data_IF_601284259119
#
_entry.id   IF_601284259119
#
_cell.length_a   1.000
_cell.length_b   1.000
_cell.length_c   1.000
_cell.angle_alpha   90.00
_cell.angle_beta   90.00
_cell.angle_gamma   90.00
#
_symmetry.space_group_name_H-M   'P 1'
#
loop_
_entity.id
_entity.type
_entity.pdbx_description
1 polymer ?
#
# COMPACT_ATOMS: atom_id res chain seq x y z
N UNK A 1 18.88 12.21 17.37
CA UNK A 1 18.68 13.14 17.19
C UNK A 1 16.96 13.59 16.66
N UNK A 2 16.21 14.25 16.99
CA UNK A 2 15.11 14.60 16.41
C UNK A 2 15.44 15.34 15.26
N UNK A 3 14.88 14.15 14.29
CA UNK A 3 14.92 14.89 12.67
C UNK A 3 13.46 16.47 12.57
N UNK A 4 14.58 17.45 11.83
CA UNK A 4 13.25 18.22 11.94
C UNK A 4 12.73 18.62 10.62
N UNK A 5 11.95 18.31 10.47
CA UNK A 5 10.23 18.08 9.37
C UNK A 5 10.81 19.39 8.42
N UNK A 6 11.32 20.43 8.32
CA UNK A 6 11.77 21.64 7.59
C UNK A 6 12.61 21.29 6.58
N UNK A 7 13.58 20.56 7.08
CA UNK A 7 15.04 20.34 6.24
C UNK A 7 14.75 18.89 5.12
N UNK A 8 13.70 18.31 5.49
CA UNK A 8 13.27 17.35 4.40
C UNK A 8 13.04 17.76 2.88
N UNK A 9 13.66 17.40 1.78
CA UNK A 9 13.37 17.88 0.93
C UNK A 9 12.26 16.59 0.28
N UNK A 10 11.04 16.93 -0.72
CA UNK A 10 10.45 15.55 -1.04
C UNK A 10 10.81 15.58 -2.45
N UNK A 11 11.84 16.62 -2.84
CA UNK A 11 12.42 16.04 -4.64
C UNK A 11 13.97 15.65 -3.86
N UNK A 12 14.75 14.97 -2.93
CA UNK A 12 15.64 14.95 -2.81
C UNK A 12 15.75 13.35 -3.35
N UNK A 13 16.63 12.87 -3.77
CA UNK A 13 17.12 11.72 -4.58
C UNK A 13 17.96 10.84 -3.26
N UNK A 14 17.81 9.65 -4.16
CA UNK A 14 18.48 8.56 -3.29
C UNK A 14 20.04 8.61 -3.38
N UNK A 15 20.81 8.39 -2.79
CA UNK A 15 22.48 8.21 -3.27
C UNK A 15 22.84 7.03 -4.40
N UNK A 16 23.12 7.62 -5.11
CA UNK A 16 23.61 6.44 -6.56
C UNK A 16 23.55 5.32 -6.50
N UNK A 17 24.14 4.78 -5.54
CA UNK A 17 24.84 3.80 -4.66
C UNK A 17 23.90 2.68 -4.29
N UNK A 18 22.56 3.23 -3.64
CA UNK A 18 21.47 2.76 -3.27
C UNK A 18 20.82 2.34 -4.29
N UNK A 19 20.19 3.47 -5.21
CA UNK A 19 19.48 3.27 -6.73
C UNK A 19 20.44 2.25 -7.41
N UNK A 20 21.56 1.66 -7.46
CA UNK A 20 21.90 0.76 -8.10
C UNK A 20 22.03 -0.72 -7.34
N UNK A 21 21.65 -0.57 -6.57
CA UNK A 21 21.55 -1.53 -5.38
C UNK A 21 19.64 -1.94 -5.41
N UNK A 22 18.79 -1.07 -5.44
CA UNK A 22 17.63 -1.18 -6.00
C UNK A 22 17.22 -1.82 -7.02
N UNK A 23 17.86 -1.13 -8.15
CA UNK A 23 18.22 -1.42 -9.88
C UNK A 23 18.91 -3.08 -9.38
N UNK A 24 19.29 -3.49 -8.89
CA UNK A 24 19.67 -4.99 -9.07
C UNK A 24 18.68 -5.77 -9.03
N UNK A 25 17.77 -5.76 -7.89
CA UNK A 25 16.46 -6.70 -7.57
C UNK A 25 15.65 -6.23 -8.85
N UNK A 26 15.22 -5.10 -9.06
CA UNK A 26 14.11 -5.02 -9.71
C UNK A 26 14.68 -5.38 -11.88
N UNK A 27 15.18 -5.71 -11.83
CA UNK A 27 16.18 -6.32 -13.05
C UNK A 27 16.09 -7.78 -12.71
N UNK A 28 16.73 -8.42 -11.13
CA UNK A 28 16.53 -9.93 -11.06
C UNK A 28 15.43 -10.63 -11.66
N UNK A 29 15.45 -11.54 -12.00
CA UNK A 29 14.79 -12.73 -12.67
C UNK A 29 13.51 -13.37 -11.33
N UNK A 30 12.39 -13.61 -11.67
CA UNK A 30 11.29 -14.21 -10.56
C UNK A 30 11.82 -14.94 -9.78
N UNK A 31 12.49 -16.29 -10.51
CA UNK A 31 12.75 -17.25 -10.04
C UNK A 31 14.20 -17.19 -9.45
N UNK A 32 14.52 -16.61 -9.60
CA UNK A 32 16.03 -16.04 -8.74
C UNK A 32 15.80 -15.50 -7.50
N UNK A 33 14.77 -14.94 -7.23
CA UNK A 33 14.34 -13.51 -6.07
C UNK A 33 13.45 -14.63 -5.44
N UNK A 34 13.02 -15.89 -5.78
CA UNK A 34 12.39 -16.78 -4.49
C UNK A 34 12.97 -16.87 -3.12
N UNK A 35 14.19 -17.40 -3.64
CA UNK A 35 15.04 -17.98 -2.41
C UNK A 35 16.73 -17.01 -2.50
N UNK A 36 16.46 -15.78 -2.55
CA UNK A 36 18.04 -14.68 -2.69
C UNK A 36 18.14 -14.66 -1.53
N UNK A 37 19.72 -15.09 -0.84
CA UNK A 37 19.87 -14.89 0.06
C UNK A 37 19.60 -13.56 1.05
N UNK A 38 19.89 -12.20 0.19
CA UNK A 38 19.34 -11.05 0.83
C UNK A 38 17.92 -10.56 1.53
N UNK A 39 16.94 -11.57 1.07
CA UNK A 39 15.60 -11.33 1.14
C UNK A 39 15.20 -11.51 2.56
N UNK A 40 14.65 -10.35 3.52
CA UNK A 40 14.71 -10.15 5.07
C UNK A 40 13.23 -11.16 5.10
N UNK A 41 13.09 -12.02 5.69
CA UNK A 41 11.37 -12.58 5.97
C UNK A 41 11.41 -12.43 7.98
N UNK A 42 9.98 -11.82 8.08
CA UNK A 42 9.94 -11.59 9.64
C UNK A 42 9.77 -13.00 10.10
N UNK A 43 9.32 -14.20 9.33
CA UNK A 43 9.25 -15.32 9.75
C UNK A 43 10.02 -16.34 9.23
N UNK A 44 11.07 -15.61 9.21
CA UNK A 44 12.64 -16.94 8.63
C UNK A 44 13.78 -16.58 9.67
N UNK A 45 13.58 -15.55 9.42
CA UNK A 45 14.96 -13.90 9.89
C UNK A 45 14.93 -14.32 11.56
N UNK A 46 16.16 -14.27 12.38
CA UNK A 46 16.65 -13.99 13.75
C UNK A 46 17.02 -12.73 13.88
N UNK A 47 17.30 -11.90 12.90
CA UNK A 47 17.48 -10.42 12.94
C UNK A 47 16.04 -9.60 13.36
N UNK A 48 15.13 -10.02 13.26
CA UNK A 48 13.43 -9.61 13.56
C UNK A 48 13.57 -9.90 15.05
N UNK A 49 13.43 -9.06 15.87
CA UNK A 49 13.29 -9.29 17.21
C UNK A 49 11.84 -9.08 17.45
N UNK A 50 11.22 -9.42 18.82
CA UNK A 50 9.82 -9.31 18.73
C UNK A 50 10.02 -8.49 19.77
N UNK A 51 8.65 -7.04 19.51
CA UNK A 51 8.61 -6.07 19.99
C UNK A 51 7.50 -6.12 21.30
N UNK A 52 6.60 -6.47 20.65
CA UNK A 52 5.33 -6.59 21.84
C UNK A 52 4.30 -7.86 20.92
N UNK A 53 2.94 -8.07 21.17
CA UNK A 53 1.60 -8.29 20.45
C UNK A 53 1.06 -7.26 20.44
N UNK A 54 -0.15 -7.17 19.43
CA UNK A 54 -1.70 -6.92 19.23
C UNK A 54 -2.62 -7.75 20.01
N UNK A 55 -3.34 -7.27 21.37
CA UNK A 55 -4.10 -8.22 21.80
C UNK A 55 -5.37 -8.64 20.93
N UNK A 56 -5.36 -9.94 20.73
CA UNK A 56 -6.41 -10.67 20.27
C UNK A 56 -8.10 -9.70 20.50
N UNK A 57 -8.14 -9.05 21.36
CA UNK A 57 -9.18 -8.31 22.00
C UNK A 57 -9.67 -6.75 20.76
N UNK A 58 -8.29 -6.02 20.89
CA UNK A 58 -8.11 -5.19 19.96
C UNK A 58 -8.17 -6.04 18.62
N UNK A 59 -7.35 -6.63 18.00
CA UNK A 59 -8.02 -7.12 16.79
C UNK A 59 -9.29 -7.20 15.96
N UNK A 60 -9.68 -7.93 17.17
CA UNK A 60 -11.39 -8.01 17.25
C UNK A 60 -12.34 -7.34 17.03
N UNK A 61 -11.89 -5.85 17.99
CA UNK A 61 -12.77 -4.94 17.61
C UNK A 61 -12.27 -3.68 16.47
N UNK A 62 -10.99 -3.99 16.22
CA UNK A 62 -10.73 -3.34 15.00
C UNK A 62 -11.49 -3.84 13.72
N UNK A 63 -11.60 -5.34 13.64
CA UNK A 63 -12.30 -6.03 12.44
C UNK A 63 -13.61 -5.84 12.49
N UNK A 64 -14.28 -5.65 13.72
CA UNK A 64 -15.85 -5.65 14.09
C UNK A 64 -16.19 -4.01 13.75
N UNK A 65 -14.90 -2.79 13.59
CA UNK A 65 -15.20 -1.33 13.27
C UNK A 65 -15.48 -1.48 11.93
N UNK A 66 -14.61 -2.94 11.27
CA UNK A 66 -14.44 -2.89 9.22
C UNK A 66 -15.54 -3.43 9.07
N UNK A 67 -16.61 -4.60 9.98
CA UNK A 67 -17.79 -5.15 9.25
C UNK A 67 -18.50 -5.13 9.86
N UNK A 68 -18.89 -3.87 10.72
CA UNK A 68 -20.09 -3.77 11.65
C UNK A 68 -20.79 -5.24 11.98
N UNK A 69 -22.25 -4.86 11.91
CA UNK A 69 -22.73 -5.99 11.94
C UNK A 69 -22.63 -7.80 11.23
N UNK A 70 -21.70 -7.58 10.05
CA UNK A 70 -21.38 -8.73 9.67
C UNK A 70 -20.25 -9.22 9.75
N UNK A 71 -19.67 -9.00 11.24
CA UNK A 71 -18.33 -9.42 11.80
C UNK A 71 -19.10 -10.67 12.56
N UNK A 72 -18.55 -12.25 12.65
CA UNK A 72 -18.85 -13.15 13.18
C UNK A 72 -18.12 -13.26 14.68
N UNK A 73 -18.37 -13.28 15.68
CA UNK A 73 -18.20 -13.05 17.54
C UNK A 73 -17.48 -14.32 17.74
N UNK A 74 -17.61 -15.54 16.94
CA UNK A 74 -17.01 -16.98 17.20
C UNK A 74 -15.93 -17.12 16.12
N UNK A 75 -15.31 -16.02 15.64
CA UNK A 75 -14.07 -16.25 14.97
C UNK A 75 -13.37 -16.40 15.39
N UNK A 76 -12.03 -17.13 15.67
CA UNK A 76 -10.67 -17.03 16.36
C UNK A 76 -9.83 -16.07 16.09
N UNK A 77 -9.64 -15.26 16.99
CA UNK A 77 -8.74 -14.53 16.34
C UNK A 77 -7.23 -14.66 17.67
N UNK A 78 -6.34 -14.81 16.99
CA UNK A 78 -4.75 -14.92 18.40
C UNK A 78 -4.21 -13.05 18.24
N UNK A 79 -3.50 -13.63 19.15
CA UNK A 79 -2.77 -12.49 19.16
C UNK A 79 -1.03 -12.19 18.40
N UNK A 80 -1.50 -10.74 17.43
CA UNK A 80 -0.74 -10.85 16.64
C UNK A 80 0.56 -10.15 16.60
N UNK A 81 2.05 -10.90 16.55
CA UNK A 81 3.39 -10.35 16.90
C UNK A 81 3.69 -9.16 16.44
N UNK A 82 4.49 -8.02 16.95
CA UNK A 82 4.50 -6.63 16.46
C UNK A 82 6.77 -7.01 16.09
N UNK A 83 6.89 -7.41 15.26
CA UNK A 83 8.83 -7.28 14.90
C UNK A 83 9.17 -5.91 14.92
N UNK A 84 10.26 -5.89 15.11
CA UNK A 84 11.12 -4.59 14.70
C UNK A 84 12.52 -5.06 14.09
N UNK A 85 13.46 -4.57 13.29
CA UNK A 85 14.71 -4.64 13.26
C UNK A 85 15.73 -3.56 13.95
N UNK A 86 16.73 -3.14 14.49
CA UNK A 86 17.59 -2.67 15.01
C UNK A 86 18.06 -1.51 13.90
N UNK A 87 18.37 -2.10 12.87
CA UNK A 87 19.13 -1.45 11.81
C UNK A 87 17.88 -0.14 11.44
N UNK A 88 17.04 0.04 11.63
CA UNK A 88 15.85 0.57 11.09
C UNK A 88 14.86 1.05 13.00
N UNK A 89 15.16 1.75 13.66
CA UNK A 89 14.04 2.38 14.45
C UNK A 89 13.27 2.88 14.21
N UNK A 90 11.96 2.59 15.28
CA UNK A 90 10.68 2.57 14.66
C UNK A 90 10.39 1.95 13.46
N UNK A 91 10.60 1.35 12.77
CA UNK A 91 10.59 0.32 11.98
C UNK A 91 9.69 -1.29 12.42
N UNK A 92 8.23 -1.06 12.08
CA UNK A 92 7.47 -2.25 13.01
C UNK A 92 6.87 -3.05 11.60
N UNK A 93 7.26 -4.21 11.83
CA UNK A 93 6.26 -5.30 11.10
C UNK A 93 5.75 -6.14 11.47
N UNK A 94 4.37 -6.48 11.11
CA UNK A 94 3.40 -7.27 11.47
C UNK A 94 2.73 -7.83 10.60
N UNK A 95 3.67 -9.75 10.46
CA UNK A 95 3.27 -10.40 9.53
C UNK A 95 1.75 -11.10 9.64
N UNK A 96 1.12 -11.15 8.68
CA UNK A 96 -0.19 -11.28 8.75
C UNK A 96 -1.58 -10.99 9.93
N UNK A 97 -1.11 -9.88 9.87
CA UNK A 97 -2.08 -8.84 10.52
C UNK A 97 -3.31 -9.15 10.22
N UNK A 98 -3.89 -8.97 8.69
CA UNK A 98 -4.96 -8.76 8.33
C UNK A 98 -5.48 -10.14 7.98
N UNK A 99 -6.42 -10.65 8.77
CA UNK A 99 -7.40 -12.15 8.09
C UNK A 99 -7.67 -11.63 6.56
N UNK A 100 -7.83 -13.38 6.39
CA UNK A 100 -8.78 -13.34 4.43
C UNK A 100 -10.00 -12.93 4.47
N UNK A 101 -10.82 -13.08 5.69
CA UNK A 101 -12.40 -12.14 4.66
C UNK A 101 -11.89 -10.11 5.03
N UNK A 102 -11.01 -9.80 6.38
CA UNK A 102 -10.85 -8.75 6.21
C UNK A 102 -9.88 -7.65 4.88
N UNK A 103 -9.13 -8.61 4.61
CA UNK A 103 -8.90 -8.28 3.17
C UNK A 103 -9.59 -8.10 1.93
N UNK A 104 -10.73 -9.30 1.98
CA UNK A 104 -11.75 -8.54 1.25
C UNK A 104 -12.67 -7.96 1.53
N UNK A 105 -13.25 -7.88 2.54
CA UNK A 105 -13.73 -6.39 2.76
C UNK A 105 -13.10 -5.34 2.41
N UNK A 106 -11.53 -4.68 2.69
CA UNK A 106 -11.06 -3.58 2.28
C UNK A 106 -11.17 -3.88 1.19
N UNK A 107 -10.74 -4.57 0.32
CA UNK A 107 -11.39 -4.30 -1.47
C UNK A 107 -12.32 -4.33 -1.73
N UNK A 108 -13.02 -4.58 -1.12
CA UNK A 108 -14.22 -3.95 -1.36
C UNK A 108 -14.74 -2.79 -1.20
N UNK A 109 -14.45 -2.18 -0.41
CA UNK A 109 -14.70 -0.57 0.21
C UNK A 109 -13.75 -0.45 -0.50
N UNK A 110 -12.29 -0.63 -0.88
CA UNK A 110 -11.48 0.86 -1.58
C UNK A 110 -11.92 0.59 -2.87
N UNK A 111 -12.54 -0.79 -3.13
CA UNK A 111 -12.28 -0.90 -4.65
C UNK A 111 -13.61 -0.63 -5.76
N UNK A 112 -14.84 -1.04 -4.99
CA UNK A 112 -16.24 -1.36 -5.36
C UNK A 112 -16.54 0.50 -4.92
N UNK A 113 -16.28 0.85 -3.72
CA UNK A 113 -17.33 2.14 -3.28
C UNK A 113 -16.55 2.94 -3.41
N UNK A 114 -15.21 2.91 -2.89
CA UNK A 114 -14.46 4.18 -3.06
C UNK A 114 -13.46 4.35 -4.43
N UNK A 115 -12.96 4.08 -4.61
CA UNK A 115 -12.64 4.21 -6.46
C UNK A 115 -14.20 4.51 -7.57
N UNK A 116 -15.17 4.03 -6.83
CA UNK A 116 -16.16 4.70 -7.53
C UNK A 116 -16.72 5.92 -7.21
N UNK A 117 -16.02 6.57 -6.34
CA UNK A 117 -16.58 7.94 -6.05
C UNK A 117 -15.74 8.61 -6.53
N UNK A 118 -16.24 9.95 -7.56
CA UNK A 118 -15.76 10.61 -7.80
C UNK A 118 -14.77 12.04 -7.34
N UNK A 119 -15.30 11.46 -6.02
CA UNK A 119 -14.19 12.42 -5.20
C UNK A 119 -12.92 12.55 -4.84
N UNK A 120 -12.84 11.27 -4.95
CA UNK A 120 -11.50 10.11 -4.77
C UNK A 120 -10.63 10.78 -6.71
N UNK A 121 -9.62 10.81 -6.18
CA UNK A 121 -8.90 11.07 -7.36
C UNK A 121 -8.07 9.95 -7.69
N UNK A 122 -7.82 9.06 -9.09
CA UNK A 122 -6.95 8.20 -9.53
C UNK A 122 -5.76 8.98 -10.42
N UNK A 123 -4.76 8.13 -11.07
CA UNK A 123 -3.87 8.39 -12.00
C UNK A 123 -4.56 8.88 -13.29
N UNK A 124 -5.75 8.71 -13.65
CA UNK A 124 -6.60 8.56 -14.88
C UNK A 124 -7.16 10.41 -14.79
N UNK A 125 -7.81 10.57 -13.44
CA UNK A 125 -8.35 12.21 -13.80
C UNK A 125 -7.60 13.35 -14.39
N UNK A 126 -6.39 13.20 -14.24
CA UNK A 126 -5.39 14.45 -14.81
C UNK A 126 -5.85 14.27 -16.49
N UNK A 127 -5.70 13.08 -17.43
CA UNK A 127 -6.31 12.81 -18.43
C UNK A 127 -7.51 12.71 -19.29
N UNK A 128 -8.18 12.08 -18.63
CA UNK A 128 -9.48 11.56 -18.94
C UNK A 128 -10.53 12.15 -18.18
N UNK A 129 -11.49 11.95 -18.68
CA UNK A 129 -12.92 11.75 -18.08
C UNK A 129 -13.66 10.01 -17.57
N UNK A 130 -13.63 9.71 -16.80
CA UNK A 130 -13.98 8.38 -15.96
C UNK A 130 -15.63 8.30 -16.22
N UNK A 131 -15.78 7.36 -16.55
CA UNK A 131 -17.33 6.54 -16.66
C UNK A 131 -17.83 6.19 -15.80
N UNK A 132 -17.82 7.35 -14.64
CA UNK A 132 -18.64 6.45 -13.41
C UNK A 132 -19.95 6.42 -14.01
N UNK A 133 -20.33 5.24 -12.77
CA UNK A 133 -21.82 4.40 -13.03
C UNK A 133 -23.15 5.13 -11.74
N UNK A 134 -23.97 5.55 -12.21
CA UNK A 134 -25.40 5.56 -11.15
C UNK A 134 -25.69 4.62 -10.82
N UNK A 135 -25.99 4.36 -9.47
CA UNK A 135 -26.52 3.06 -8.82
C UNK A 135 -27.04 3.26 -7.52
N UNK A 136 -28.10 2.77 -7.08
CA UNK A 136 -28.50 2.83 -6.09
C UNK A 136 -27.90 2.00 -4.79
N UNK A 137 -26.66 1.24 -5.44
CA UNK A 137 -25.98 0.43 -4.59
C UNK A 137 -24.64 0.36 -4.71
N UNK A 138 -23.74 -0.36 -4.10
CA UNK A 138 -22.11 -0.38 -4.16
C UNK A 138 -21.61 -0.71 -5.10
N UNK A 139 -22.41 -2.37 -5.75
CA UNK A 139 -22.37 -2.63 -6.64
C UNK A 139 -22.59 -2.16 -8.01
N UNK A 140 -23.88 -2.06 -8.25
CA UNK A 140 -23.83 -0.95 -9.68
C UNK A 140 -22.88 0.01 -9.93
N UNK A 141 -22.88 0.50 -8.98
CA UNK A 141 -21.45 1.52 -8.95
C UNK A 141 -20.04 0.96 -9.52
N UNK A 142 -19.84 -0.10 -9.09
CA UNK A 142 -18.53 -0.64 -9.56
C UNK A 142 -17.67 -0.25 -10.76
N UNK A 143 -16.74 0.27 -10.99
CA UNK A 143 -16.67 -0.44 -12.42
C UNK A 143 -16.17 -1.58 -12.69
N UNK A 144 -16.08 -2.62 -12.35
CA UNK A 144 -16.08 -4.06 -12.49
C UNK A 144 -17.67 -4.58 -12.48
N UNK A 145 -18.86 -3.54 -12.72
CA UNK A 145 -19.92 -4.08 -12.86
C UNK A 145 -19.91 -3.81 -14.72
N UNK A 146 -19.25 -3.19 -15.57
CA UNK A 146 -18.97 -3.04 -16.71
C UNK A 146 -18.07 -4.62 -17.10
N UNK A 147 -18.88 -5.15 -18.35
CA UNK A 147 -17.74 -6.16 -18.55
C UNK A 147 -16.72 -5.79 -19.01
N UNK A 148 -15.45 -6.60 -18.72
CA UNK A 148 -14.46 -6.06 -19.82
C UNK A 148 -14.35 -6.13 -21.40
N UNK A 149 -15.51 -6.27 -22.08
CA UNK A 149 -15.55 -5.96 -23.14
C UNK A 149 -16.74 -5.35 -23.50
N UNK A 150 -16.49 -4.44 -22.84
CA UNK A 150 -18.01 -3.51 -22.93
C UNK A 150 -17.49 -2.23 -23.74
N UNK A 151 -18.31 -1.62 -24.18
CA UNK A 151 -18.05 -0.20 -25.30
C UNK A 151 -17.24 0.90 -24.37
N UNK A 152 -17.99 0.54 -23.06
CA UNK A 152 -17.81 2.03 -22.67
C UNK A 152 -16.30 2.44 -22.71
N UNK A 153 -15.97 4.35 -22.55
CA UNK A 153 -14.79 4.85 -22.62
C UNK A 153 -14.31 5.42 -21.53
N UNK A 154 -12.81 5.49 -20.96
CA UNK A 154 -12.01 6.85 -20.67
C UNK A 154 -11.81 7.79 -21.24
N UNK A 155 -12.57 8.98 -21.91
CA UNK A 155 -12.59 9.93 -22.79
C UNK A 155 -11.27 10.91 -22.41
N UNK A 156 -10.61 10.97 -23.50
CA UNK A 156 -9.31 11.88 -23.42
C UNK A 156 -9.87 13.37 -23.14
N UNK A 157 -9.54 13.72 -22.26
CA UNK A 157 -9.61 15.69 -21.91
C UNK A 157 -9.01 16.51 -23.19
N UNK A 158 -7.86 15.85 -23.76
CA UNK A 158 -7.06 16.03 -24.81
C UNK A 158 -6.99 15.10 -25.85
N UNK A 159 -7.81 14.75 -26.77
CA UNK A 159 -7.72 13.89 -27.95
C UNK A 159 -6.57 13.52 -29.11
N UNK A 160 -5.73 14.87 -28.93
CA UNK A 160 -4.71 14.83 -29.74
C UNK A 160 -3.59 14.56 -29.29
N UNK A 161 -3.34 14.51 -27.78
CA UNK A 161 -2.66 14.16 -26.96
C UNK A 161 -2.88 12.67 -26.39
N UNK A 162 -3.95 12.49 -25.99
CA UNK A 162 -4.33 10.80 -25.32
C UNK A 162 -5.42 9.98 -26.57
N UNK A 163 -5.73 8.84 -26.37
CA UNK A 163 -6.30 8.14 -26.87
C UNK A 163 -7.27 7.33 -26.05
N UNK A 164 -8.73 7.39 -26.25
CA UNK A 164 -9.85 6.63 -25.27
C UNK A 164 -8.97 5.75 -24.99
N UNK A 165 -9.63 5.04 -23.58
CA UNK A 165 -9.14 3.74 -22.82
C UNK A 165 -10.07 3.07 -22.65
N UNK A 166 -10.29 1.56 -23.14
CA UNK A 166 -11.53 1.03 -22.51
C UNK A 166 -11.61 0.28 -21.09
N UNK A 167 -12.84 0.17 -20.71
CA UNK A 167 -12.49 -0.58 -19.24
C UNK A 167 -11.70 -1.71 -18.58
N UNK A 168 -11.23 -2.52 -19.83
CA UNK A 168 -10.72 -3.61 -19.87
C UNK A 168 -9.09 -2.92 -19.71
N UNK A 169 -8.59 -2.27 -20.31
CA UNK A 169 -7.54 -1.33 -20.51
C UNK A 169 -6.79 -1.19 -19.06
N UNK A 170 -8.22 -0.11 -18.41
CA UNK A 170 -7.95 0.43 -17.34
C UNK A 170 -8.06 -0.35 -16.22
N UNK A 171 -8.77 -1.42 -15.83
CA UNK A 171 -9.02 -1.97 -14.76
C UNK A 171 -7.80 -2.58 -15.07
N UNK A 172 -7.14 -3.88 -16.08
CA UNK A 172 -6.22 -4.57 -16.21
C UNK A 172 -4.75 -3.99 -15.94
N UNK A 173 -4.54 -2.79 -16.58
CA UNK A 173 -3.12 -1.64 -16.61
C UNK A 173 -2.93 -0.91 -16.29
N UNK A 174 -3.74 -0.22 -16.68
CA UNK A 174 -4.06 1.64 -16.43
C UNK A 174 -4.11 2.05 -15.00
N UNK A 175 -4.46 1.70 -14.42
CA UNK A 175 -4.83 1.99 -12.77
C UNK A 175 -4.02 1.75 -12.04
N UNK A 176 -3.15 2.88 -11.70
CA UNK A 176 -2.43 2.64 -10.95
C UNK A 176 -2.61 3.12 -9.39
N UNK A 177 -3.27 4.08 -9.08
CA UNK A 177 -3.46 4.53 -7.71
C UNK A 177 -4.94 5.44 -7.81
N UNK A 178 -5.53 5.05 -6.27
CA UNK A 178 -7.08 5.58 -5.84
C UNK A 178 -6.59 6.88 -4.42
N UNK A 179 -6.69 7.59 -4.29
CA UNK A 179 -6.40 8.57 -3.21
C UNK A 179 -7.80 8.36 -2.38
N UNK A 180 -7.52 8.53 -0.93
CA UNK A 180 -8.79 8.17 -0.13
C UNK A 180 -8.48 9.35 0.80
N UNK A 181 -9.60 10.18 1.42
CA UNK A 181 -9.31 11.50 2.35
C UNK A 181 -8.89 12.21 1.47
N UNK A 182 -7.40 12.78 1.92
CA UNK A 182 -6.72 13.75 1.84
C UNK A 182 -5.77 13.50 0.30
N UNK A 183 -6.08 14.88 -0.58
CA UNK A 183 -5.88 14.58 -2.22
C UNK A 183 -4.17 14.61 -2.03
N UNK A 184 -3.67 13.87 -2.52
CA UNK A 184 -1.80 14.27 -2.70
C UNK A 184 -1.69 15.25 -4.09
N UNK A 185 -1.12 16.26 -4.26
CA UNK A 185 -0.75 16.55 -5.85
C UNK A 185 0.43 16.58 -5.81
N UNK A 186 0.31 15.39 -6.90
CA UNK A 186 2.00 14.77 -7.22
C UNK A 186 2.53 16.17 -7.89
N UNK A 187 2.28 16.82 -8.85
CA UNK A 187 3.11 17.93 -9.13
C UNK A 187 4.04 18.92 -8.36
N UNK A 188 3.21 19.42 -7.44
CA UNK A 188 3.76 20.42 -6.02
C UNK A 188 4.16 19.21 -4.90
N UNK A 189 3.89 18.33 -4.93
CA UNK A 189 4.51 17.11 -4.02
C UNK A 189 4.00 17.83 -2.42
N UNK A 190 2.98 18.04 -2.32
CA UNK A 190 2.23 18.80 -1.25
C UNK A 190 0.41 18.61 -0.77
N UNK A 191 0.15 18.04 0.24
CA UNK A 191 -1.32 18.54 0.44
C UNK A 191 -2.12 19.42 0.28
N UNK A 192 -2.55 19.77 -0.45
CA UNK A 192 -3.50 21.27 -0.69
C UNK A 192 -4.07 21.65 0.98
N UNK A 193 -3.84 22.85 1.52
CA UNK A 193 -4.57 23.35 2.36
C UNK A 193 -6.36 23.39 2.55
N UNK A 194 -6.45 23.26 1.32
CA UNK A 194 -8.24 23.53 1.16
C UNK A 194 -9.37 22.90 1.50
N UNK A 195 -10.44 23.75 2.33
CA UNK A 195 -11.31 22.90 2.85
C UNK A 195 -12.09 22.22 2.35
N UNK A 196 -12.54 22.00 0.81
CA UNK A 196 -12.88 20.71 0.05
C UNK A 196 -12.62 19.38 0.19
N UNK A 197 -11.79 19.19 1.15
CA UNK A 197 -10.89 17.97 1.12
C UNK A 197 -12.08 16.34 1.38
N UNK A 198 -12.14 15.78 0.78
CA UNK A 198 -13.03 14.04 0.80
C UNK A 198 -12.67 13.88 2.32
N UNK A 199 -13.90 13.37 3.08
CA UNK A 199 -13.83 13.08 4.30
C UNK A 199 -12.80 11.90 4.17
N UNK A 200 -12.27 11.31 4.61
CA UNK A 200 -11.81 10.03 4.93
C UNK A 200 -12.76 8.48 4.83
N UNK A 201 -12.95 7.27 4.70
CA UNK A 201 -13.62 7.10 4.91
C UNK A 201 -13.65 6.11 6.21
N UNK A 202 -14.95 6.30 6.82
CA UNK A 202 -14.65 6.01 8.81
C UNK A 202 -14.94 5.17 8.95
N UNK A 203 -15.46 4.04 8.14
CA UNK A 203 -15.26 2.55 8.34
C UNK A 203 -13.79 1.68 8.08
N UNK A 204 -12.93 2.38 7.29
CA UNK A 204 -11.54 2.26 7.09
C UNK A 204 -10.66 2.90 8.36
N UNK A 205 -10.87 4.26 8.60
CA UNK A 205 -10.28 5.23 9.70
C UNK A 205 -10.57 4.36 11.41
N UNK A 206 -11.64 3.93 11.60
CA UNK A 206 -11.81 3.03 12.65
C UNK A 206 -11.29 2.06 12.97
N UNK A 207 -11.17 1.34 11.97
CA UNK A 207 -10.54 -0.18 11.66
C UNK A 207 -9.35 0.25 11.84
N UNK A 208 -8.49 0.97 11.22
CA UNK A 208 -7.00 1.71 11.20
C UNK A 208 -6.43 2.02 12.56
N UNK A 209 -7.32 3.24 13.42
CA UNK A 209 -7.30 3.71 14.38
C UNK A 209 -7.19 2.95 15.65
N UNK A 210 -7.98 2.24 15.84
CA UNK A 210 -7.78 0.39 16.48
C UNK A 210 -6.67 -0.09 16.54
N UNK A 211 -6.27 -0.25 15.34
CA UNK A 211 -4.91 -0.94 15.58
C UNK A 211 -3.13 -0.15 15.53
N UNK A 212 -3.36 1.43 15.40
CA UNK A 212 -2.68 2.28 15.32
C UNK A 212 -3.27 3.56 15.73
N UNK A 213 -3.49 3.36 17.02
CA UNK A 213 -3.74 4.83 17.42
C UNK A 213 -2.88 5.86 17.57
N UNK A 214 -1.80 6.24 17.32
CA UNK A 214 -1.00 7.09 17.04
C UNK A 214 -1.25 8.10 15.57
N UNK A 215 -1.92 7.44 14.50
CA UNK A 215 -1.99 7.84 13.50
C UNK A 215 -3.83 7.95 13.05
N UNK A 216 -3.82 9.55 12.99
CA UNK A 216 -5.41 10.04 12.44
C UNK A 216 -5.62 9.28 11.09
N UNK A 217 -6.22 8.62 10.96
CA UNK A 217 -6.35 8.86 8.91
C UNK A 217 -6.71 9.17 8.38
N UNK A 218 -6.31 10.15 8.27
CA UNK A 218 -6.40 11.73 7.27
C UNK A 218 -6.53 11.38 5.30
N UNK A 219 -5.50 10.97 4.86
CA UNK A 219 -5.39 10.99 3.35
C UNK A 219 -4.63 9.19 3.50
N UNK A 220 -4.97 8.54 2.91
CA UNK A 220 -4.25 7.21 1.85
C UNK A 220 -4.04 7.42 0.05
N UNK A 221 -2.82 6.73 -0.34
CA UNK A 221 -3.13 6.28 -1.68
C UNK A 221 -3.52 4.69 -1.66
N UNK A 222 -4.04 4.12 -2.10
CA UNK A 222 -3.97 3.02 -2.58
C UNK A 222 -3.15 2.71 -4.00
N UNK A 223 -2.37 1.78 -3.82
CA UNK A 223 -1.78 1.41 -5.05
C UNK A 223 -2.19 0.21 -5.49
N UNK A 224 -1.98 0.07 -7.49
CA UNK A 224 -2.29 -0.92 -7.89
C UNK A 224 -0.74 -1.33 -8.23
N UNK A 225 -0.37 -2.49 -7.92
CA UNK A 225 0.64 -3.07 -9.05
C UNK A 225 0.75 -4.45 -9.76
N UNK A 226 1.09 -4.72 -10.51
CA UNK A 226 1.34 -6.28 -11.61
C UNK A 226 3.03 -6.23 -11.30
N UNK A 227 3.14 -7.62 -11.85
CA UNK A 227 4.52 -7.86 -11.52
C UNK A 227 5.79 -7.13 -12.20
N UNK A 228 4.99 -6.25 -13.35
CA UNK A 228 6.19 -5.37 -14.04
C UNK A 228 6.55 -4.11 -13.35
N UNK A 229 5.52 -3.56 -12.60
CA UNK A 229 5.50 -2.73 -11.81
C UNK A 229 6.34 -2.59 -11.20
N UNK A 230 6.97 -1.23 -10.49
CA UNK A 230 8.00 -0.71 -9.12
C UNK A 230 7.79 0.58 -8.62
N UNK A 231 7.94 0.56 -7.91
CA UNK A 231 8.20 1.88 -6.97
C UNK A 231 9.91 2.23 -6.57
N UNK A 232 10.54 3.42 -7.15
CA UNK A 232 11.51 3.81 -7.03
C UNK A 232 11.71 4.20 -5.69
N UNK A 233 13.35 4.14 -4.82
CA UNK A 233 13.16 4.53 -3.59
C UNK A 233 13.19 6.07 -3.71
N UNK A 234 11.96 6.56 -2.82
CA UNK A 234 11.40 7.61 -2.00
C UNK A 234 11.62 7.86 -0.64
N UNK A 235 11.26 9.05 -0.33
CA UNK A 235 10.86 9.17 1.12
C UNK A 235 9.21 9.45 1.18
N UNK A 236 8.65 9.48 1.92
CA UNK A 236 7.46 10.51 2.53
C UNK A 236 7.71 11.38 3.82
N UNK A 237 7.29 12.70 2.62
CA UNK A 237 7.75 13.64 3.57
C UNK A 237 7.18 15.33 3.47
N UNK A 238 5.81 14.88 2.34
CA UNK A 238 5.34 16.19 2.38
C UNK A 238 3.80 16.46 3.31
N UNK A 239 4.04 15.52 4.58
CA UNK A 239 3.16 15.42 5.93
C UNK A 239 3.64 16.97 6.73
N UNK A 240 2.58 17.68 6.96
CA UNK A 240 3.10 18.61 8.35
C UNK A 240 3.26 18.02 9.76
N UNK A 241 3.10 16.78 9.96
CA UNK A 241 3.22 15.77 11.00
C UNK A 241 4.20 14.26 10.72
N UNK A 242 4.74 14.23 12.37
CA UNK A 242 5.47 12.83 12.73
C UNK A 242 5.21 12.17 13.20
N UNK A 243 3.59 11.92 12.64
CA UNK A 243 2.86 10.65 12.76
C UNK A 243 3.57 9.64 11.77
N UNK A 244 3.09 8.52 12.12
CA UNK A 244 4.07 7.09 11.37
C UNK A 244 3.08 6.70 10.11
N UNK A 245 3.94 5.91 9.01
CA UNK A 245 2.69 5.74 8.18
C UNK A 245 2.30 4.33 8.07
N UNK A 246 1.23 3.87 7.92
CA UNK A 246 0.46 2.50 7.89
C UNK A 246 0.29 1.98 6.80
N UNK A 247 1.17 1.04 6.12
CA UNK A 247 1.19 0.07 5.38
C UNK A 247 0.69 -0.80 5.13
N UNK A 248 -0.63 -1.46 4.63
CA UNK A 248 -1.49 -2.81 4.19
C UNK A 248 -0.79 -3.49 2.99
N UNK A 249 -0.75 -4.77 2.83
CA UNK A 249 -0.29 -5.21 1.96
C UNK A 249 -1.77 -6.59 1.22
N UNK A 250 -1.82 -6.62 0.73
CA UNK A 250 -3.08 -7.35 -0.08
C UNK A 250 -2.17 -8.04 -1.68
N UNK A 251 -2.95 -9.48 -1.91
CA UNK A 251 -2.30 -10.18 -2.75
C UNK A 251 -1.22 -10.71 -3.09
N UNK A 252 -0.55 -10.22 -4.64
CA UNK A 252 1.13 -10.83 -5.10
C UNK A 252 1.88 -10.22 -3.62
N UNK A 253 2.54 -11.42 -2.84
CA UNK A 253 4.25 -10.44 -2.75
C UNK A 253 5.02 -9.69 -3.06
N UNK A 254 5.00 -9.05 -2.42
CA UNK A 254 6.68 -7.93 -3.17
C UNK A 254 7.75 -7.89 -2.39
N UNK A 255 8.74 -7.12 -3.05
CA UNK A 255 9.83 -7.14 -2.21
C UNK A 255 9.49 -5.45 -1.54
N UNK A 256 10.04 -5.00 -0.47
CA UNK A 256 10.25 -3.88 -0.44
C UNK A 256 11.59 -3.58 0.29
N UNK A 257 12.18 -2.90 -0.06
CA UNK A 257 13.81 -2.07 0.06
C UNK A 257 13.52 -1.11 0.96
N UNK A 258 13.73 -1.18 2.06
CA UNK A 258 14.29 0.33 3.57
C UNK A 258 15.55 0.15 3.61
N UNK A 259 16.05 1.56 3.56
CA UNK A 259 17.62 1.86 4.26
C UNK A 259 17.46 3.54 5.05
N UNK A 260 17.96 3.54 5.90
CA UNK A 260 18.35 4.30 7.32
C UNK A 260 18.50 6.06 5.89
N UNK A 261 18.63 7.01 6.98
CA UNK A 261 18.70 8.43 6.14
C UNK A 261 20.35 8.11 5.92
N UNK A 262 20.68 8.04 7.19
CA UNK A 262 22.71 8.00 7.54
C UNK A 262 22.87 6.64 6.65
N UNK A 263 22.35 5.87 5.82
CA UNK A 263 22.40 5.04 4.63
C UNK A 263 24.02 5.54 4.00
N UNK A 264 25.10 6.38 4.04
CA UNK A 264 25.89 6.13 3.55
C UNK A 264 26.99 6.22 4.22
N UNK A 265 26.99 6.52 5.36
CA UNK A 265 27.73 6.60 6.85
C UNK A 265 28.02 5.04 7.65
N UNK A 266 26.59 4.49 7.38
CA UNK A 266 26.55 2.80 7.68
C UNK A 266 27.24 2.30 6.45
N UNK A 267 27.36 2.99 5.66
CA UNK A 267 28.22 1.89 4.30
C UNK A 267 29.51 2.02 4.18
N UNK A 268 29.91 2.92 4.59
CA UNK A 268 31.43 3.13 5.11
C UNK A 268 31.96 3.11 5.98
N UNK A 269 31.31 2.16 6.55
CA UNK A 269 31.80 1.01 8.32
C UNK A 269 32.06 2.38 9.31
N UNK A 270 31.04 2.88 9.73
CA UNK A 270 31.70 4.31 10.51
C UNK A 270 30.30 3.99 11.83
N UNK A 271 29.44 2.87 11.43
CA UNK A 271 28.04 2.50 12.28
C UNK A 271 27.39 1.75 12.09
N UNK A 272 28.12 0.44 11.81
CA UNK A 272 27.75 -0.92 11.54
C UNK A 272 29.06 -1.88 11.49
N UNK A 273 29.23 -2.88 12.09
CA UNK A 273 30.26 -4.28 12.26
C UNK A 273 30.04 -4.42 11.01
N UNK A 274 31.48 -4.70 10.52
CA UNK A 274 31.70 -4.76 9.17
C UNK A 274 31.00 -5.84 7.94
N UNK A 275 30.12 -6.76 8.16
CA UNK A 275 29.37 -7.32 8.00
C UNK A 275 27.73 -7.01 7.24
N UNK A 276 27.20 -6.17 8.07
CA UNK A 276 25.75 -6.10 7.77
C UNK A 276 25.07 -5.28 6.80
N UNK A 277 24.47 -5.05 5.99
CA UNK A 277 23.86 -4.95 4.98
C UNK A 277 23.10 -3.38 5.63
N UNK A 278 23.35 -2.19 4.90
CA UNK A 278 22.72 -0.87 5.20
C UNK A 278 21.63 -0.93 4.79
N UNK A 279 20.60 -2.20 4.66
CA UNK A 279 19.30 -1.85 3.99
C UNK A 279 18.85 -3.11 4.66
N UNK A 280 17.14 -2.86 4.21
CA UNK A 280 16.78 -4.43 4.60
C UNK A 280 15.38 -4.69 3.19
N UNK A 281 15.82 -5.50 2.55
CA UNK A 281 15.01 -6.13 1.35
C UNK A 281 13.86 -7.03 1.91
N UNK A 282 12.80 -6.24 2.80
CA UNK A 282 11.76 -7.12 3.31
C UNK A 282 11.01 -7.85 2.07
N UNK A 283 10.30 -9.38 2.06
CA UNK A 283 9.39 -9.83 1.64
C UNK A 283 8.23 -9.83 2.14
N UNK A 284 7.28 -8.59 1.84
CA UNK A 284 5.71 -8.77 2.09
C UNK A 284 4.60 -9.38 1.95
N UNK A 285 4.19 -10.28 2.14
CA UNK A 285 3.06 -10.89 1.89
C UNK A 285 1.44 -10.45 1.90
N UNK A 286 0.69 -11.27 1.53
CA UNK A 286 -0.63 -10.76 1.18
C UNK A 286 -1.54 -11.15 3.40
N UNK A 287 -2.03 -9.83 3.72
CA UNK A 287 -2.17 -9.37 5.02
C UNK A 287 -1.02 -8.58 5.91
N UNK A 288 0.03 -8.62 5.74
CA UNK A 288 1.50 -8.13 5.81
C UNK A 288 1.10 -6.66 6.23
N UNK A 289 1.77 -6.04 7.48
CA UNK A 289 1.45 -4.90 7.49
C UNK A 289 2.71 -3.75 7.88
N UNK A 290 3.23 -3.10 7.86
CA UNK A 290 4.43 -2.25 8.40
C UNK A 290 3.77 -0.86 8.65
N UNK A 291 4.95 -0.29 9.77
CA UNK A 291 3.88 0.69 10.33
C UNK A 291 5.40 1.50 10.76
N UNK A 292 5.63 2.12 9.61
CA UNK A 292 7.16 3.33 9.86
C UNK A 292 6.59 4.69 11.03
N UNK A 293 7.82 4.61 12.10
CA UNK A 293 7.70 5.86 12.85
C UNK A 293 8.90 6.03 12.99
N UNK A 294 9.22 7.08 13.50
CA UNK A 294 10.41 7.83 13.96
C UNK A 294 11.46 8.12 13.20
N UNK A 295 13.01 7.44 13.19
CA UNK A 295 13.47 7.32 12.49
C UNK A 295 13.07 6.89 10.71
N UNK A 296 12.47 5.97 11.16
CA UNK A 296 11.90 4.94 9.64
C UNK A 296 11.09 5.77 9.20
N UNK A 297 10.16 6.75 9.65
CA UNK A 297 9.19 7.38 9.19
C UNK A 297 9.68 8.40 7.64
N UNK A 298 10.86 8.28 7.94
CA UNK A 298 11.64 9.34 7.09
C UNK A 298 12.90 8.49 6.37
N UNK A 299 12.52 7.31 6.30
CA UNK A 299 13.53 6.02 5.42
C UNK A 299 13.42 5.91 4.08
N UNK A 300 14.44 6.16 3.25
CA UNK A 300 14.38 5.44 2.13
C UNK A 300 13.71 4.76 1.74
N UNK A 301 12.90 4.24 1.19
CA UNK A 301 11.56 3.13 0.26
C UNK A 301 11.65 3.12 -0.60
N UNK A 302 11.39 1.69 -1.10
CA UNK A 302 10.50 1.73 -2.37
C UNK A 302 10.43 0.18 -2.83
N UNK A 303 9.72 -0.49 -3.77
CA UNK A 303 9.42 -1.24 -4.53
C UNK A 303 10.14 -2.40 -5.50
N UNK A 304 11.31 -2.93 -5.16
CA UNK A 304 11.79 -3.43 -6.53
C UNK A 304 10.98 -4.37 -7.60
N UNK A 305 10.15 -5.11 -6.94
CA UNK A 305 9.41 -6.31 -7.36
C UNK A 305 8.25 -6.29 -6.52
N UNK A 306 7.45 -6.74 -7.72
CA UNK A 306 6.17 -7.81 -7.37
C UNK A 306 6.08 -9.09 -7.99
N UNK A 307 6.05 -10.00 -7.02
CA UNK A 307 6.55 -11.76 -7.20
C UNK A 307 5.28 -12.53 -8.51
N UNK A 308 5.19 -12.23 -9.19
CA UNK A 308 3.88 -13.28 -9.92
C UNK A 308 3.78 -14.70 -9.63
N UNK A 309 2.66 -15.04 -9.58
CA UNK A 309 2.33 -15.80 -9.17
C UNK A 309 2.02 -16.31 -7.74
N UNK A 310 2.14 -15.47 -6.85
CA UNK A 310 2.34 -15.21 -5.21
C UNK A 310 0.96 -14.82 -4.44
N UNK A 311 -0.22 -14.55 -5.31
CA UNK A 311 -1.57 -14.07 -5.04
C UNK A 311 -1.91 -15.16 -4.41
N UNK A 312 -2.72 -15.30 -2.64
CA UNK A 312 -3.07 -16.20 -2.24
C UNK A 312 -4.53 -16.79 -3.03
N UNK A 313 -4.84 -17.93 -3.26
CA UNK A 313 -5.70 -18.81 -3.75
C UNK A 313 -7.36 -17.91 -3.20
N UNK A 314 -7.61 -17.87 -1.90
CA UNK A 314 -8.72 -16.86 -1.74
C UNK A 314 -9.06 -15.73 -2.09
N UNK A 315 -8.14 -15.13 -2.68
CA UNK A 315 -8.18 -13.82 -3.33
C UNK A 315 -8.24 -13.58 -4.84
N UNK A 316 -7.42 -14.83 -5.32
CA UNK A 316 -7.20 -14.94 -6.73
C UNK A 316 -8.36 -14.55 -7.81
N UNK A 317 -9.50 -15.04 -7.24
CA UNK A 317 -10.45 -14.43 -8.50
C UNK A 317 -11.15 -13.47 -8.04
N UNK A 318 -11.09 -12.85 -7.18
CA UNK A 318 -11.68 -11.37 -6.79
C UNK A 318 -11.40 -10.68 -7.61
N UNK A 319 -12.25 -9.61 -8.44
CA UNK A 319 -13.29 -9.51 -7.76
C UNK A 319 -14.79 -10.75 -8.03
N UNK A 320 -14.56 -11.40 -8.78
CA UNK A 320 -15.59 -12.84 -9.14
C UNK A 320 -15.89 -13.72 -7.85
N UNK A 321 -17.22 -13.25 -7.14
CA UNK A 321 -17.58 -14.13 -5.79
C UNK A 321 -19.00 -14.76 -6.41
N UNK A 322 -19.30 -15.88 -6.11
CA UNK A 322 -20.39 -16.20 -6.86
C UNK A 322 -20.93 -15.89 -8.07
N UNK A 323 -21.89 -14.96 -8.25
CA UNK A 323 -22.32 -14.76 -9.67
C UNK A 323 -22.03 -12.92 -9.67
N UNK A 324 -21.40 -12.59 -8.80
CA UNK A 324 -21.10 -11.28 -8.85
C UNK A 324 -19.60 -10.89 -9.67
N UNK A 325 -19.26 -9.99 -10.54
CA UNK A 325 -18.51 -9.35 -11.03
C UNK A 325 -17.75 -11.20 -12.10
N UNK A 326 -18.34 -12.00 -12.59
CA UNK A 326 -17.92 -13.02 -12.69
C UNK A 326 -16.98 -12.92 -14.26
N UNK A 327 -17.24 -11.67 -15.30
CA UNK A 327 -16.31 -11.59 -16.18
C UNK A 327 -15.06 -11.10 -16.15
N UNK A 328 -14.73 -10.43 -14.78
CA UNK A 328 -13.08 -9.92 -14.10
C UNK A 328 -12.93 -11.18 -13.30
N UNK A 329 -13.21 -12.66 -13.26
CA UNK A 329 -12.50 -13.51 -12.34
C UNK A 329 -10.90 -13.57 -13.16
N UNK A 330 -10.32 -14.09 -12.09
CA UNK A 330 -8.61 -13.94 -11.79
C UNK A 330 -8.08 -12.76 -12.10
N UNK A 331 -8.77 -11.28 -11.75
CA UNK A 331 -8.18 -9.91 -11.84
C UNK A 331 -6.96 -9.74 -10.92
N UNK A 332 -7.46 -10.58 -9.64
CA UNK A 332 -6.33 -10.21 -8.60
C UNK A 332 -5.59 -11.20 -8.73
N UNK A 333 -5.27 -12.51 -9.23
CA UNK A 333 -4.04 -13.28 -9.65
C UNK A 333 -2.81 -12.82 -9.98
N UNK A 334 -2.77 -11.88 -10.09
CA UNK A 334 -1.20 -11.08 -10.60
C UNK A 334 -1.19 -9.62 -10.05
N UNK A 335 -1.90 -9.11 -9.05
CA UNK A 335 -1.85 -8.08 -8.86
C UNK A 335 -1.71 -7.96 -6.85
N UNK A 336 -1.34 -6.73 -6.74
CA UNK A 336 -1.02 -6.31 -5.59
C UNK A 336 -1.67 -5.28 -5.45
N UNK A 337 -2.23 -4.95 -4.20
CA UNK A 337 -2.90 -3.37 -3.41
C UNK A 337 -2.23 -3.55 -2.37
N UNK A 338 -1.77 -2.00 -2.35
CA UNK A 338 -1.54 -1.60 -1.12
C UNK A 338 -1.85 -0.20 -0.92
N UNK A 339 -2.11 -0.47 0.48
CA UNK A 339 -3.16 0.79 1.36
C UNK A 339 -2.31 1.28 2.26
N UNK A 340 -1.69 2.69 1.57
CA UNK A 340 -0.47 3.48 2.41
C UNK A 340 -1.47 4.60 3.15
N UNK A 341 -1.77 4.70 4.26
CA UNK A 341 -2.43 5.78 5.57
C UNK A 341 -1.12 6.52 6.09
N UNK A 342 -1.55 7.98 5.93
CA UNK A 342 -1.55 8.74 6.61
C UNK A 342 -1.93 9.91 7.48
N UNK A 343 -1.48 10.31 8.37
CA UNK A 343 -1.59 11.63 9.02
C UNK A 343 -1.13 13.13 8.21
N UNK A 344 -1.91 14.16 7.47
CA UNK A 344 -1.29 15.19 7.17
C UNK A 344 -1.02 16.28 8.11
N UNK A 345 -2.26 15.97 9.44
CA UNK A 345 -1.70 17.72 10.41
C UNK A 345 -2.05 16.79 11.73
N UNK A 346 -1.41 17.60 12.76
CA UNK A 346 -2.22 17.31 14.27
C UNK A 346 -3.91 17.90 14.42
#
# INVERSE_FOLDING_TARGET
MTLDLTTLDAHEQPAEELKKIWKSYSRTEHAVLQQHPDIDDTRTSDEFLLKTHIPSDVLRSSFRALKGDSWDDAQEVADAPVYYHPLLPGLLVLPSLVPQDIQKDLLNRMIHRDLSNPVHQTNLHLHYDLPYREGSDVESRSFFSYPPDDDVEFVPKDPDVHKPLSIKQVMLRRLTWVTLGGQYDWTNRVYPEHDARPNFPTDIADFLHTLFPETDAQAAIVNFYTPSDTMMMHRDVSEKTDKGLVSLSIGCDALFMIAPNDYTDLAEGQGAGANKRPYLLLRLRSGDAIYMTKESRYAWHGVPKVLKGTCPEFLADWPAEGDRFAPWKGWMKNKRVNLNVRQMQD
#
